data_IF_334477934406
#
_entry.id   IF_334477934406
#
_cell.length_a   1.000
_cell.length_b   1.000
_cell.length_c   1.000
_cell.angle_alpha   90.00
_cell.angle_beta   90.00
_cell.angle_gamma   90.00
#
_symmetry.space_group_name_H-M   'P 1'
#
loop_
_entity.id
_entity.type
_entity.pdbx_description
1 polymer ?
#
# COMPACT_ATOMS: atom_id res chain seq x y z
N UNK A 1 29.33 -24.14 11.67
CA UNK A 1 29.40 -23.47 10.72
C UNK A 1 30.82 -23.01 9.72
N UNK A 2 30.60 -23.64 8.74
CA UNK A 2 31.65 -22.88 7.71
C UNK A 2 30.93 -22.11 6.22
N UNK A 3 31.69 -21.34 5.59
CA UNK A 3 31.88 -20.29 4.96
C UNK A 3 32.38 -20.98 3.76
N UNK A 4 31.81 -20.83 2.80
CA UNK A 4 32.11 -21.36 0.89
C UNK A 4 33.59 -20.52 0.43
N UNK A 5 34.60 -21.03 0.63
CA UNK A 5 35.96 -19.74 -0.18
C UNK A 5 35.72 -19.39 -1.93
N UNK A 6 34.69 -20.19 -1.98
CA UNK A 6 34.35 -19.94 -3.72
C UNK A 6 33.32 -18.78 -3.49
N UNK A 7 32.51 -18.68 -3.35
CA UNK A 7 30.80 -18.25 -3.11
C UNK A 7 30.10 -17.53 -2.22
N UNK A 8 31.22 -17.48 -0.87
CA UNK A 8 31.05 -16.82 0.18
C UNK A 8 29.57 -17.31 1.10
N UNK A 9 29.31 -17.98 0.83
CA UNK A 9 27.53 -18.74 1.08
C UNK A 9 28.35 -19.41 2.61
N UNK A 10 26.83 -18.95 3.50
CA UNK A 10 27.17 -19.93 4.91
C UNK A 10 27.01 -21.37 5.02
N UNK A 11 27.31 -22.68 5.47
CA UNK A 11 26.82 -23.47 5.49
C UNK A 11 26.80 -24.20 6.96
N UNK A 12 26.21 -25.36 7.33
CA UNK A 12 25.72 -25.85 8.33
C UNK A 12 27.29 -26.88 8.95
N UNK A 13 27.88 -27.06 9.70
CA UNK A 13 28.81 -28.47 9.42
C UNK A 13 29.14 -29.90 9.40
N UNK A 14 27.60 -30.36 9.07
CA UNK A 14 27.10 -31.31 8.23
C UNK A 14 26.91 -31.21 6.85
N UNK A 15 27.51 -30.26 6.72
CA UNK A 15 27.58 -30.43 5.02
C UNK A 15 29.04 -30.33 4.63
N UNK A 16 29.48 -31.39 3.58
CA UNK A 16 30.47 -31.15 3.18
C UNK A 16 31.11 -30.51 1.88
N UNK A 17 30.04 -29.74 1.20
CA UNK A 17 30.27 -29.36 -0.17
C UNK A 17 28.94 -28.16 0.03
N UNK A 18 29.30 -26.86 -0.90
CA UNK A 18 28.20 -25.68 -0.80
C UNK A 18 27.27 -26.67 -2.13
N UNK A 19 26.00 -26.41 -1.39
CA UNK A 19 25.38 -26.52 -2.46
C UNK A 19 25.10 -26.00 -3.83
N UNK A 20 25.52 -24.68 -4.30
CA UNK A 20 25.51 -23.36 -4.84
C UNK A 20 26.97 -23.71 -6.17
N UNK A 21 27.75 -24.40 -5.27
CA UNK A 21 28.75 -24.29 -6.56
C UNK A 21 29.93 -25.81 -6.14
N UNK A 22 29.66 -26.24 -5.50
CA UNK A 22 29.89 -27.50 -5.12
C UNK A 22 31.67 -27.67 -4.40
N UNK A 23 31.95 -26.66 -4.48
CA UNK A 23 33.79 -26.53 -3.63
C UNK A 23 33.64 -27.03 -1.73
N UNK A 24 34.07 -27.74 -1.73
CA UNK A 24 34.21 -28.44 -0.48
C UNK A 24 34.72 -27.40 0.49
N UNK A 25 34.59 -28.07 1.65
CA UNK A 25 35.56 -27.58 3.45
C UNK A 25 36.83 -26.72 2.91
N UNK A 26 37.38 -27.53 2.42
CA UNK A 26 39.05 -27.70 2.02
C UNK A 26 39.79 -26.52 0.94
N UNK A 27 37.90 -26.21 0.36
CA UNK A 27 38.65 -25.34 -0.69
C UNK A 27 38.62 -26.07 -2.27
N UNK A 28 38.69 -27.35 -2.43
CA UNK A 28 38.43 -28.05 -3.54
C UNK A 28 37.16 -28.55 -4.26
N UNK A 29 36.99 -28.36 -5.60
CA UNK A 29 35.60 -28.79 -5.89
C UNK A 29 35.79 -29.95 -5.71
N UNK A 30 34.35 -30.65 -5.46
CA UNK A 30 34.02 -32.07 -5.63
C UNK A 30 33.83 -32.49 -7.17
N UNK A 31 34.51 -33.40 -7.37
CA UNK A 31 34.23 -34.29 -8.58
C UNK A 31 32.93 -34.72 -8.69
N UNK A 32 32.24 -35.13 -7.70
CA UNK A 32 30.86 -35.73 -8.01
C UNK A 32 30.29 -34.83 -7.89
N UNK A 33 30.33 -33.50 -7.58
CA UNK A 33 29.46 -32.09 -7.74
C UNK A 33 29.25 -32.19 -9.16
N UNK A 34 28.33 -32.90 -9.93
CA UNK A 34 27.67 -32.55 -10.80
C UNK A 34 26.65 -31.54 -10.60
N UNK A 35 27.10 -30.34 -10.93
CA UNK A 35 25.90 -29.31 -10.84
C UNK A 35 24.46 -30.02 -11.56
N UNK A 36 23.67 -30.05 -10.65
CA UNK A 36 22.32 -30.18 -11.84
C UNK A 36 22.33 -28.93 -12.72
N UNK A 37 22.93 -29.36 -13.18
CA UNK A 37 22.77 -28.82 -15.04
C UNK A 37 21.90 -29.50 -15.52
N UNK A 38 20.19 -29.34 -14.90
CA UNK A 38 19.26 -29.61 -15.49
C UNK A 38 18.82 -29.25 -16.85
N UNK A 39 19.79 -29.84 -17.75
CA UNK A 39 19.52 -29.90 -19.07
C UNK A 39 18.59 -30.85 -19.44
N UNK A 40 17.39 -30.38 -18.92
CA UNK A 40 15.66 -31.04 -19.42
C UNK A 40 16.22 -31.59 -20.82
N UNK A 41 16.23 -32.30 -21.43
CA UNK A 41 15.89 -32.40 -22.99
C UNK A 41 15.08 -31.91 -23.86
N UNK A 42 15.09 -30.93 -24.53
CA UNK A 42 13.93 -30.22 -24.75
C UNK A 42 12.62 -30.97 -25.19
N UNK A 43 12.83 -32.78 -25.08
CA UNK A 43 12.06 -33.57 -25.60
C UNK A 43 11.17 -33.90 -24.32
N UNK A 44 12.07 -34.10 -22.97
CA UNK A 44 11.36 -34.66 -21.52
C UNK A 44 10.29 -33.77 -21.36
N UNK A 45 9.79 -32.27 -21.99
CA UNK A 45 8.49 -31.54 -21.14
C UNK A 45 7.24 -32.21 -21.78
N UNK A 46 7.08 -33.20 -22.32
CA UNK A 46 5.62 -33.52 -23.41
C UNK A 46 4.65 -33.94 -22.50
N UNK A 47 5.23 -34.76 -21.43
CA UNK A 47 4.26 -35.28 -20.95
C UNK A 47 4.32 -35.37 -19.36
N UNK A 48 4.75 -34.30 -18.80
CA UNK A 48 4.92 -33.88 -17.56
C UNK A 48 3.84 -33.30 -17.18
N UNK A 49 2.53 -33.37 -16.20
CA UNK A 49 1.33 -33.27 -16.26
C UNK A 49 1.95 -31.99 -15.98
N UNK A 50 1.41 -30.52 -16.30
CA UNK A 50 1.56 -29.37 -16.58
C UNK A 50 1.08 -29.03 -15.08
N UNK A 51 1.57 -29.06 -14.16
CA UNK A 51 1.01 -28.52 -12.82
C UNK A 51 0.89 -27.25 -13.13
N UNK A 52 -0.44 -27.51 -13.29
CA UNK A 52 -1.34 -25.62 -13.73
C UNK A 52 -0.63 -25.25 -12.91
N UNK A 53 0.39 -23.75 -13.32
CA UNK A 53 1.23 -23.03 -12.86
C UNK A 53 -0.95 -22.18 -11.85
N UNK A 54 -0.59 -22.31 -10.68
CA UNK A 54 -1.99 -21.30 -10.22
C UNK A 54 -2.02 -20.17 -10.91
N UNK A 55 -3.03 -19.73 -11.17
CA UNK A 55 -3.31 -18.79 -12.47
C UNK A 55 -2.83 -17.53 -11.46
N UNK A 56 -1.81 -16.86 -12.39
CA UNK A 56 -0.84 -15.76 -11.77
C UNK A 56 -2.30 -14.54 -11.36
N UNK A 57 -2.76 -14.55 -10.27
CA UNK A 57 -3.81 -13.68 -9.82
C UNK A 57 -3.23 -12.15 -10.26
N UNK A 58 -2.76 -11.90 -11.35
CA UNK A 58 -2.96 -10.96 -11.99
C UNK A 58 -4.15 -9.87 -11.67
N UNK A 59 -4.60 -9.04 -10.45
CA UNK A 59 -4.93 -7.79 -10.13
C UNK A 59 -5.23 -6.88 -10.71
N UNK A 60 -5.62 -6.31 -11.65
CA UNK A 60 -5.91 -5.17 -12.34
C UNK A 60 -4.95 -4.18 -11.37
N UNK A 61 -4.04 -3.17 -11.87
CA UNK A 61 -2.98 -2.19 -11.91
C UNK A 61 -4.09 -1.39 -10.61
N UNK A 62 -5.33 -1.03 -10.97
CA UNK A 62 -5.78 -0.43 -10.15
C UNK A 62 -6.61 -1.24 -8.13
N UNK A 63 -6.52 -2.33 -9.03
CA UNK A 63 -6.75 -3.25 -7.09
C UNK A 63 -6.05 -2.69 -6.51
N UNK A 64 -4.12 -2.65 -6.93
CA UNK A 64 -3.39 -2.13 -5.69
C UNK A 64 -3.22 -1.16 -5.68
N UNK A 65 -3.87 0.01 -5.75
CA UNK A 65 -4.47 1.43 -5.61
C UNK A 65 -5.59 1.12 -4.43
N UNK A 66 -6.44 0.89 -4.91
CA UNK A 66 -7.97 1.33 -4.17
C UNK A 66 -8.14 -0.24 -3.45
N UNK A 67 -7.48 -1.23 -3.45
CA UNK A 67 -7.81 -1.79 -2.20
C UNK A 67 -7.36 -1.97 -0.96
N UNK A 68 -6.03 -1.22 -0.46
CA UNK A 68 -6.05 -0.23 0.32
C UNK A 68 -7.07 0.55 1.24
N UNK A 69 -7.44 1.53 0.10
CA UNK A 69 -8.00 2.00 0.33
C UNK A 69 -10.05 1.92 1.00
N UNK A 70 -9.91 0.94 0.39
CA UNK A 70 -11.39 0.26 0.88
C UNK A 70 -11.26 -0.62 1.56
N UNK A 71 -9.81 -1.50 1.98
CA UNK A 71 -9.67 -2.09 4.09
C UNK A 71 -9.79 -1.06 5.07
N UNK A 72 -9.13 -0.12 4.47
CA UNK A 72 -9.21 1.22 5.30
C UNK A 72 -10.68 1.84 5.72
N UNK A 73 -10.93 2.11 4.72
CA UNK A 73 -13.08 2.73 5.16
C UNK A 73 -13.75 1.44 5.34
N UNK A 74 -13.47 0.06 4.88
CA UNK A 74 -13.89 -0.96 5.56
C UNK A 74 -14.11 -1.46 7.29
N UNK A 75 -12.72 -0.90 7.22
CA UNK A 75 -12.19 -0.52 8.58
C UNK A 75 -13.02 0.40 9.74
N UNK A 76 -12.75 1.58 9.25
CA UNK A 76 -13.37 2.87 9.95
C UNK A 76 -14.88 2.34 9.72
N UNK A 77 -15.53 2.36 9.28
CA UNK A 77 -16.98 1.54 9.10
C UNK A 77 -16.98 0.54 10.40
N UNK A 78 -16.65 -0.60 10.39
CA UNK A 78 -16.74 -1.97 10.85
C UNK A 78 -16.27 -0.80 12.85
N UNK A 79 -15.46 -0.21 13.14
CA UNK A 79 -15.34 0.23 14.16
C UNK A 79 -16.59 0.94 14.60
N UNK A 80 -17.45 2.08 13.70
CA UNK A 80 -18.03 2.99 13.71
C UNK A 80 -19.66 1.89 14.62
N UNK A 81 -19.46 0.85 13.54
CA UNK A 81 -20.51 0.16 14.06
C UNK A 81 -20.72 -0.60 14.80
N UNK A 82 -19.34 -1.34 15.72
CA UNK A 82 -18.99 -1.74 16.69
C UNK A 82 -18.98 -0.53 18.06
N UNK A 83 -18.79 0.35 17.87
CA UNK A 83 -19.19 1.65 18.95
C UNK A 83 -20.88 1.83 19.15
N UNK A 84 -21.66 1.48 18.12
CA UNK A 84 -22.51 1.70 17.80
C UNK A 84 -23.89 0.94 18.57
N UNK A 85 -23.08 -0.33 18.35
CA UNK A 85 -23.86 -1.41 19.48
C UNK A 85 -23.71 -1.98 20.82
N UNK A 86 -22.63 -0.85 21.19
CA UNK A 86 -22.19 -0.82 23.02
C UNK A 86 -23.14 -0.08 23.26
N UNK A 87 -23.95 -1.55 24.29
CA UNK A 87 -24.62 -1.15 25.17
C UNK A 87 -24.81 -0.13 25.84
N UNK A 88 -25.25 1.25 25.75
CA UNK A 88 -25.50 2.06 27.03
C UNK A 88 -25.95 1.51 28.07
N UNK A 89 -24.85 0.90 29.23
CA UNK A 89 -25.55 0.29 30.28
C UNK A 89 -26.71 1.18 30.99
N UNK A 90 -27.44 0.37 31.56
CA UNK A 90 -28.86 1.18 31.79
C UNK A 90 -28.58 1.20 33.05
N UNK A 91 -27.98 2.79 33.31
CA UNK A 91 -27.90 3.53 34.37
C UNK A 91 -29.51 3.15 35.07
N UNK A 92 -29.94 2.92 36.28
CA UNK A 92 -30.58 2.79 37.00
C UNK A 92 -30.96 3.75 37.90
N UNK A 93 -29.81 5.12 37.61
CA UNK A 93 -29.95 6.43 38.28
C UNK A 93 -30.77 7.52 37.18
N UNK A 94 -31.77 7.95 38.13
CA UNK A 94 -32.84 9.17 37.65
C UNK A 94 -31.87 9.69 37.10
N UNK A 95 -32.40 10.55 36.08
CA UNK A 95 -30.97 11.58 35.05
C UNK A 95 -30.99 12.81 35.46
N UNK A 96 -29.62 12.88 36.74
CA UNK A 96 -29.19 13.84 36.99
C UNK A 96 -29.61 15.23 35.68
N UNK A 97 -29.78 16.18 35.69
CA UNK A 97 -29.49 17.12 34.67
C UNK A 97 -28.05 17.37 34.88
N UNK A 98 -27.38 16.68 34.17
CA UNK A 98 -25.92 17.51 33.91
C UNK A 98 -25.91 17.91 32.45
N UNK A 99 -25.42 19.05 32.64
CA UNK A 99 -25.50 19.97 31.49
C UNK A 99 -24.75 19.16 30.33
N UNK A 100 -25.26 19.19 28.98
CA UNK A 100 -25.44 18.66 27.93
C UNK A 100 -23.89 18.56 27.50
N UNK A 101 -22.93 18.84 27.86
CA UNK A 101 -21.59 19.25 26.99
C UNK A 101 -20.58 19.23 28.40
N UNK A 102 -20.63 17.80 29.40
CA UNK A 102 -19.19 17.71 30.15
C UNK A 102 -18.16 17.30 29.08
N UNK A 103 -16.80 17.49 28.81
CA UNK A 103 -15.92 17.37 28.15
C UNK A 103 -15.18 15.62 29.23
N UNK A 104 -15.58 15.54 29.84
CA UNK A 104 -15.34 14.51 30.57
C UNK A 104 -16.67 12.97 30.21
N UNK A 105 -17.27 12.96 29.36
CA UNK A 105 -18.31 12.16 28.76
C UNK A 105 -17.63 11.29 27.76
N UNK A 106 -18.12 10.25 28.03
CA UNK A 106 -17.50 8.40 27.13
C UNK A 106 -17.65 9.49 26.12
N UNK A 107 -18.76 10.19 25.61
CA UNK A 107 -18.97 10.51 23.97
C UNK A 107 -17.63 11.47 23.46
N UNK A 108 -17.10 12.01 24.16
CA UNK A 108 -16.00 12.67 24.06
C UNK A 108 -14.79 11.80 24.00
N UNK A 109 -14.62 11.29 24.94
CA UNK A 109 -13.47 10.32 24.71
C UNK A 109 -13.39 9.58 23.47
N UNK A 110 -15.02 9.26 22.75
CA UNK A 110 -14.62 8.50 22.04
C UNK A 110 -14.55 9.04 20.55
N UNK A 111 -15.56 9.89 20.57
CA UNK A 111 -14.78 11.65 19.31
C UNK A 111 -13.22 11.58 19.18
N UNK A 112 -12.95 11.54 20.19
CA UNK A 112 -11.30 12.25 20.19
C UNK A 112 -10.17 11.28 19.74
N UNK A 113 -10.57 9.95 20.34
CA UNK A 113 -10.22 8.22 20.06
C UNK A 113 -10.44 8.03 18.45
N UNK A 114 -11.36 8.40 17.87
CA UNK A 114 -12.00 8.21 16.45
C UNK A 114 -11.12 8.60 15.15
N UNK A 115 -10.95 10.36 16.07
CA UNK A 115 -9.95 11.54 15.14
C UNK A 115 -8.66 11.20 14.93
N UNK A 116 -8.46 10.55 15.92
CA UNK A 116 -6.73 10.34 16.17
C UNK A 116 -6.45 8.76 15.74
N UNK A 117 -7.28 7.84 15.70
CA UNK A 117 -7.43 6.64 14.14
C UNK A 117 -7.27 7.27 13.51
N UNK A 118 -8.58 7.86 12.80
CA UNK A 118 -8.28 8.36 11.28
C UNK A 118 -7.22 9.06 10.54
N UNK A 119 -7.13 10.21 11.69
CA UNK A 119 -5.75 11.03 11.71
C UNK A 119 -4.43 10.22 11.13
N UNK A 120 -4.22 9.17 12.08
CA UNK A 120 -2.77 8.46 12.24
C UNK A 120 -3.27 7.55 10.80
N UNK A 121 -4.37 7.10 10.69
CA UNK A 121 -4.70 6.06 9.13
C UNK A 121 -4.14 7.08 8.07
N UNK A 122 -4.61 8.82 8.00
CA UNK A 122 -4.33 9.02 6.78
C UNK A 122 -2.85 9.01 6.70
N UNK A 123 -2.16 9.55 8.20
CA UNK A 123 -1.01 10.12 8.33
C UNK A 123 -0.12 8.73 7.35
N UNK A 124 0.08 7.41 8.66
CA UNK A 124 0.71 6.45 8.29
C UNK A 124 0.66 5.48 7.18
N UNK A 125 -0.62 5.81 6.36
CA UNK A 125 -0.61 5.03 5.04
C UNK A 125 -1.17 5.87 3.67
N UNK A 126 -1.02 7.43 3.93
CA UNK A 126 -0.98 8.06 3.01
C UNK A 126 0.26 8.55 3.04
N UNK A 127 1.19 8.96 3.70
CA UNK A 127 2.38 9.79 3.45
C UNK A 127 3.32 8.57 2.87
N UNK A 128 3.23 7.58 3.38
CA UNK A 128 4.15 6.39 2.62
C UNK A 128 3.62 5.97 1.40
N UNK A 129 2.69 6.10 0.83
CA UNK A 129 1.98 6.04 -0.42
C UNK A 129 2.29 7.57 -1.25
N UNK A 130 2.41 8.35 -0.78
CA UNK A 130 2.64 10.00 -1.43
C UNK A 130 4.18 10.01 -1.38
N UNK A 131 5.20 9.59 -0.40
CA UNK A 131 6.59 9.36 -0.61
C UNK A 131 7.25 8.39 -1.43
N UNK A 132 6.49 7.57 -1.87
CA UNK A 132 6.70 6.22 -2.96
C UNK A 132 6.34 6.73 -4.33
N UNK A 133 5.27 7.50 -4.23
CA UNK A 133 4.53 8.36 -5.80
C UNK A 133 5.44 9.30 -5.92
N UNK A 134 5.89 10.12 -4.96
CA UNK A 134 7.16 11.19 -5.11
C UNK A 134 8.26 10.98 -5.22
N UNK A 135 8.95 9.71 -4.76
CA UNK A 135 9.95 8.90 -5.17
C UNK A 135 10.23 8.23 -6.38
N UNK A 136 8.68 7.67 -6.71
CA UNK A 136 8.67 7.09 -8.01
C UNK A 136 9.31 8.48 -9.04
N UNK A 137 8.50 9.20 -8.75
CA UNK A 137 8.12 10.54 -9.88
C UNK A 137 9.86 11.15 -9.80
N UNK A 138 10.28 11.17 -8.82
CA UNK A 138 11.46 12.18 -8.24
C UNK A 138 12.50 11.07 -8.71
N UNK A 139 13.00 9.87 -9.11
CA UNK A 139 13.86 9.16 -9.45
C UNK A 139 13.64 8.66 -11.24
N UNK A 140 12.47 8.69 -11.60
CA UNK A 140 11.56 9.19 -12.91
C UNK A 140 12.30 10.44 -13.54
N UNK A 141 11.81 11.36 -12.87
CA UNK A 141 12.59 12.61 -13.24
C UNK A 141 14.42 12.83 -13.05
N UNK A 142 14.92 12.41 -12.14
CA UNK A 142 16.49 12.36 -11.30
C UNK A 142 17.14 11.37 -12.74
N UNK A 143 17.02 10.25 -13.35
CA UNK A 143 16.84 9.43 -14.14
C UNK A 143 16.98 9.77 -15.45
N UNK A 144 16.21 11.08 -16.26
CA UNK A 144 16.29 11.73 -16.97
C UNK A 144 16.15 12.88 -17.19
N UNK A 145 16.21 14.04 -15.87
CA UNK A 145 16.48 15.09 -16.19
C UNK A 145 18.51 15.62 -16.45
N UNK A 146 19.21 14.55 -16.64
CA UNK A 146 20.19 14.77 -16.52
C UNK A 146 20.28 14.91 -18.58
N UNK A 147 20.05 14.61 -18.82
CA UNK A 147 20.02 14.64 -20.77
C UNK A 147 18.71 15.10 -21.54
N UNK A 148 18.08 16.59 -20.96
CA UNK A 148 17.14 16.95 -21.84
C UNK A 148 16.15 18.17 -21.28
N UNK A 149 15.95 19.28 -21.90
CA UNK A 149 15.73 20.37 -21.65
C UNK A 149 14.21 20.53 -20.96
N UNK A 150 13.63 21.60 -20.23
CA UNK A 150 12.77 21.57 -19.77
C UNK A 150 11.13 21.27 -20.30
N UNK A 151 11.19 21.78 -21.57
CA UNK A 151 10.18 21.56 -22.48
C UNK A 151 9.50 19.61 -22.95
N UNK A 152 10.59 19.01 -22.53
CA UNK A 152 10.36 17.33 -22.50
C UNK A 152 10.00 16.94 -21.55
N UNK A 153 10.48 17.27 -20.35
CA UNK A 153 9.82 17.37 -18.85
C UNK A 153 8.53 17.32 -19.00
N UNK A 154 7.92 18.42 -18.98
CA UNK A 154 6.68 18.72 -19.39
C UNK A 154 5.82 17.87 -19.99
N UNK A 155 6.19 17.45 -21.24
CA UNK A 155 5.39 16.36 -21.99
C UNK A 155 5.63 14.75 -21.39
N UNK A 156 6.88 14.64 -20.78
CA UNK A 156 7.11 13.43 -20.39
C UNK A 156 6.46 12.84 -19.08
N UNK A 157 5.47 14.35 -18.00
CA UNK A 157 4.76 13.89 -17.34
C UNK A 157 4.04 14.03 -17.38
N UNK A 158 3.34 14.47 -18.54
CA UNK A 158 1.75 14.53 -19.30
C UNK A 158 1.82 13.07 -19.62
N UNK A 159 3.12 12.74 -20.39
CA UNK A 159 2.91 11.14 -20.82
C UNK A 159 2.51 9.34 -19.70
N UNK A 160 3.55 10.24 -18.66
CA UNK A 160 3.02 9.20 -17.51
C UNK A 160 1.38 9.00 -16.72
N UNK A 161 1.26 10.13 -17.34
CA UNK A 161 -1.25 10.88 -16.40
C UNK A 161 -1.15 9.87 -17.70
N UNK A 162 -0.95 9.51 -18.66
CA UNK A 162 -0.94 9.36 -20.23
C UNK A 162 -1.50 7.95 -20.12
N UNK A 163 -3.33 7.83 -20.33
CA UNK A 163 -3.38 6.39 -20.62
C UNK A 163 -2.94 6.16 -21.86
N UNK A 164 -2.44 4.39 -22.16
CA UNK A 164 -1.74 4.18 -23.47
C UNK A 164 -2.68 4.44 -24.69
N UNK A 165 -2.54 5.13 -25.54
CA UNK A 165 -2.88 5.54 -26.61
C UNK A 165 -3.76 4.13 -27.58
N UNK A 166 -3.44 3.01 -27.59
CA UNK A 166 -3.70 2.02 -27.86
C UNK A 166 -5.24 1.65 -26.84
N UNK A 167 -5.52 1.70 -25.59
CA UNK A 167 -6.33 1.80 -24.82
C UNK A 167 -7.29 3.16 -24.70
N UNK A 168 -6.64 4.21 -25.06
CA UNK A 168 -7.35 5.19 -25.46
C UNK A 168 -8.36 5.69 -26.55
N UNK A 169 -7.94 5.02 -27.30
CA UNK A 169 -8.61 4.57 -28.45
C UNK A 169 -9.84 3.66 -28.63
N UNK A 170 -9.66 2.76 -27.87
CA UNK A 170 -10.57 1.46 -27.43
C UNK A 170 -11.77 1.92 -26.86
N UNK A 171 -11.19 2.55 -25.78
CA UNK A 171 -12.41 3.42 -24.59
C UNK A 171 -12.49 4.82 -24.09
N UNK A 172 -12.33 5.46 -25.45
CA UNK A 172 -12.57 7.06 -25.38
C UNK A 172 -13.42 7.28 -24.34
N UNK A 173 -15.32 7.11 -23.73
CA UNK A 173 -16.09 7.43 -22.59
C UNK A 173 -15.09 6.61 -21.44
N UNK A 174 -14.50 5.53 -21.05
CA UNK A 174 -13.97 5.26 -19.68
C UNK A 174 -12.47 6.45 -19.54
N UNK A 175 -11.87 6.76 -20.51
CA UNK A 175 -10.47 8.18 -20.46
C UNK A 175 -11.47 9.22 -19.89
N UNK A 176 -12.46 9.41 -20.23
CA UNK A 176 -13.20 10.80 -19.25
C UNK A 176 -13.51 10.39 -17.86
N UNK A 177 -14.00 9.42 -17.99
CA UNK A 177 -14.67 9.38 -16.47
C UNK A 177 -13.57 8.79 -15.49
N UNK A 178 -12.54 8.18 -16.03
CA UNK A 178 -11.51 8.36 -15.15
C UNK A 178 -10.93 9.54 -14.89
N UNK A 179 -10.64 10.80 -15.40
CA UNK A 179 -9.96 11.88 -15.21
C UNK A 179 -11.06 12.46 -14.40
N UNK A 180 -12.44 12.31 -14.80
CA UNK A 180 -13.38 12.73 -13.48
C UNK A 180 -13.34 12.67 -12.56
N UNK A 181 -13.15 11.01 -12.74
CA UNK A 181 -13.17 10.25 -11.03
C UNK A 181 -11.93 10.73 -10.51
N UNK A 182 -10.73 10.41 -11.04
CA UNK A 182 -9.92 11.13 -9.99
C UNK A 182 -9.79 12.43 -9.54
N UNK A 183 -9.68 13.40 -10.49
CA UNK A 183 -10.16 14.83 -10.00
C UNK A 183 -10.95 15.70 -9.30
N UNK A 184 -12.35 14.40 -9.37
CA UNK A 184 -13.48 14.63 -8.71
C UNK A 184 -13.28 14.11 -7.33
N UNK A 185 -12.51 12.80 -6.98
CA UNK A 185 -12.20 12.30 -6.13
C UNK A 185 -11.62 13.30 -5.16
N UNK A 186 -9.82 14.14 -5.75
CA UNK A 186 -8.68 14.98 -5.54
C UNK A 186 -9.53 15.78 -4.34
N UNK A 187 -10.76 16.69 -5.23
CA UNK A 187 -11.05 17.45 -5.18
C UNK A 187 -12.10 17.32 -4.16
N UNK A 188 -12.82 16.07 -3.82
CA UNK A 188 -14.09 15.67 -2.52
C UNK A 188 -12.83 15.71 -1.53
N UNK A 189 -12.21 14.55 -1.61
CA UNK A 189 -11.12 14.56 -0.62
C UNK A 189 -10.37 15.87 -0.16
N UNK A 190 -9.81 16.79 -0.46
CA UNK A 190 -9.39 18.19 -0.03
C UNK A 190 -10.43 18.85 0.53
N UNK A 191 -11.86 19.23 -0.58
CA UNK A 191 -12.64 19.97 0.15
C UNK A 191 -13.39 19.23 1.22
N UNK A 192 -13.64 17.73 1.52
CA UNK A 192 -14.25 17.10 2.33
C UNK A 192 -13.48 17.69 3.71
N UNK A 193 -11.86 17.12 3.51
CA UNK A 193 -11.07 16.95 4.71
C UNK A 193 -10.93 18.55 4.94
N UNK A 194 -10.69 19.98 4.55
CA UNK A 194 -11.06 20.89 4.76
C UNK A 194 -12.36 21.69 5.59
N UNK A 195 -13.62 21.43 4.75
CA UNK A 195 -14.82 21.63 5.39
C UNK A 195 -14.88 20.72 7.24
N UNK A 196 -14.68 19.55 6.76
CA UNK A 196 -14.34 18.55 8.43
C UNK A 196 -13.46 19.28 9.21
N UNK A 197 -11.99 19.55 9.00
CA UNK A 197 -11.16 20.16 9.85
C UNK A 197 -11.46 21.58 10.50
N UNK A 198 -12.28 22.63 9.50
CA UNK A 198 -12.74 23.85 9.71
C UNK A 198 -14.16 23.66 10.60
N UNK A 199 -14.95 22.67 10.85
CA UNK A 199 -15.85 22.32 11.52
C UNK A 199 -15.51 21.82 12.78
N UNK A 200 -14.49 21.19 12.95
CA UNK A 200 -14.05 20.78 14.22
C UNK A 200 -13.29 21.99 14.81
N UNK A 201 -12.65 22.84 14.33
CA UNK A 201 -12.32 23.88 14.53
C UNK A 201 -12.92 25.12 15.17
N UNK A 202 -14.18 24.68 14.13
CA UNK A 202 -15.48 25.57 14.44
C UNK A 202 -15.94 25.44 16.04
N UNK A 203 -16.32 24.04 16.21
CA UNK A 203 -16.71 23.37 17.41
C UNK A 203 -15.99 23.54 18.71
N UNK A 204 -14.42 23.16 18.44
CA UNK A 204 -13.68 23.97 19.53
C UNK A 204 -13.35 25.25 19.90
N UNK A 205 -13.74 25.94 18.64
CA UNK A 205 -13.41 27.78 19.70
C UNK A 205 -14.84 27.78 20.02
N UNK A 206 -16.02 27.33 19.41
CA UNK A 206 -17.24 27.37 20.54
C UNK A 206 -17.19 27.04 21.54
N UNK A 207 -16.76 25.75 22.07
CA UNK A 207 -16.50 25.21 23.43
C UNK A 207 -15.96 25.72 24.22
N UNK A 208 -14.61 26.51 23.79
CA UNK A 208 -13.51 27.52 24.59
C UNK A 208 -13.94 29.15 25.00
N UNK A 209 -15.24 29.24 23.86
CA UNK A 209 -16.26 30.55 24.25
C UNK A 209 -17.43 29.97 25.46
N UNK A 210 -17.66 29.58 25.74
CA UNK A 210 -18.30 28.92 27.11
C UNK A 210 -18.00 28.58 28.24
#
# INVERSE_FOLDING_TARGET
MWQCVNCAEQHEDQFEACWKCGTRRDGRRDPRFEAAVVDVPPEATKDAPEVDALPSLELPWFSYVFLPFWLWAGLVAAFWNATAMLPLAPTSEPPRLHPPFSLSGPWTFRMAVALIIHGLGVILIGLPAFAVIIRAIAVGLFRRIHIRSDREILRWMLSMLRIPDGFRAAHPRFTRFYYVAIFGWLAATVVGGTAFFAAVVWQMVRLARM
#
